data_IF_424120297280
#
_entry.id   IF_424120297280
#
_cell.length_a   1.000
_cell.length_b   1.000
_cell.length_c   1.000
_cell.angle_alpha   90.00
_cell.angle_beta   90.00
_cell.angle_gamma   90.00
#
_symmetry.space_group_name_H-M   'P 1'
#
loop_
_entity.id
_entity.type
_entity.pdbx_description
1 polymer ?
#
# COMPACT_ATOMS: atom_id res chain seq x y z
N UNK A 1 -15.23 38.81 -10.50
CA UNK A 1 -15.76 37.25 -10.45
C UNK A 1 -17.01 37.74 -11.25
N UNK A 2 -17.15 36.82 -12.58
CA UNK A 2 -18.27 36.51 -12.91
C UNK A 2 -19.29 35.79 -12.34
N UNK A 3 -20.42 36.23 -11.96
CA UNK A 3 -21.77 35.65 -12.37
C UNK A 3 -22.15 34.31 -11.92
N UNK A 4 -22.13 32.87 -11.47
CA UNK A 4 -22.97 32.05 -12.23
C UNK A 4 -23.40 31.89 -12.93
N UNK A 5 -24.28 32.52 -13.34
CA UNK A 5 -25.96 32.66 -13.74
C UNK A 5 -25.33 33.40 -15.72
N UNK A 6 -24.11 33.83 -15.70
CA UNK A 6 -23.71 34.88 -16.66
C UNK A 6 -22.54 33.45 -17.16
N UNK A 7 -21.81 32.80 -16.44
CA UNK A 7 -20.95 31.77 -16.76
C UNK A 7 -21.94 30.83 -17.46
N UNK A 8 -23.48 30.18 -16.77
CA UNK A 8 -24.30 29.14 -17.29
C UNK A 8 -24.71 29.59 -18.07
N UNK A 9 -25.37 31.05 -18.92
CA UNK A 9 -25.76 31.98 -20.03
C UNK A 9 -24.66 30.91 -21.11
N UNK A 10 -23.01 31.62 -20.57
CA UNK A 10 -22.32 31.50 -21.81
C UNK A 10 -22.39 30.42 -22.66
N UNK A 11 -22.48 29.51 -21.03
CA UNK A 11 -22.04 28.03 -21.62
C UNK A 11 -23.38 27.88 -22.76
N UNK A 12 -24.73 27.93 -21.99
CA UNK A 12 -25.65 27.49 -22.72
C UNK A 12 -26.02 27.98 -23.98
N UNK A 13 -25.88 29.54 -24.32
CA UNK A 13 -25.53 30.03 -25.42
C UNK A 13 -24.44 29.81 -26.42
N UNK A 14 -23.65 30.62 -25.95
CA UNK A 14 -22.24 30.31 -26.55
C UNK A 14 -21.36 29.34 -26.63
N UNK A 15 -21.89 27.72 -26.09
CA UNK A 15 -21.47 26.77 -26.16
C UNK A 15 -19.39 26.81 -25.39
N UNK A 16 -19.91 27.93 -24.43
CA UNK A 16 -18.41 28.22 -23.95
C UNK A 16 -17.78 27.07 -23.10
N UNK A 17 -16.41 26.32 -23.82
CA UNK A 17 -16.03 25.03 -22.33
C UNK A 17 -15.48 25.67 -21.16
N UNK A 18 -14.76 26.63 -21.29
CA UNK A 18 -14.37 27.88 -20.11
C UNK A 18 -15.40 27.93 -19.73
N UNK A 19 -16.32 28.58 -19.92
CA UNK A 19 -17.20 29.01 -18.81
C UNK A 19 -17.73 27.83 -18.21
N UNK A 20 -18.02 26.28 -18.68
CA UNK A 20 -18.48 25.56 -17.87
C UNK A 20 -17.82 24.69 -16.97
N UNK A 21 -16.18 24.75 -17.79
CA UNK A 21 -15.02 24.05 -16.81
C UNK A 21 -14.56 25.51 -15.49
N UNK A 22 -14.84 26.46 -15.69
CA UNK A 22 -14.96 28.01 -14.57
C UNK A 22 -16.38 27.17 -13.77
N UNK A 23 -17.24 26.54 -13.68
CA UNK A 23 -18.65 26.86 -12.78
C UNK A 23 -18.16 25.37 -12.71
N UNK A 24 -17.65 24.13 -12.77
CA UNK A 24 -17.02 22.93 -12.46
C UNK A 24 -16.29 22.98 -11.10
N UNK A 25 -14.85 24.10 -11.39
CA UNK A 25 -13.91 24.14 -10.72
C UNK A 25 -14.59 25.12 -9.75
N UNK A 26 -15.48 25.94 -9.53
CA UNK A 26 -16.52 26.61 -8.73
C UNK A 26 -17.00 25.20 -7.43
N UNK A 27 -17.79 24.59 -8.11
CA UNK A 27 -18.68 24.40 -7.74
C UNK A 27 -18.29 22.69 -7.14
N UNK A 28 -17.63 22.11 -7.56
CA UNK A 28 -16.91 20.84 -7.52
C UNK A 28 -16.43 20.48 -6.10
N UNK A 29 -16.05 20.96 -5.46
CA UNK A 29 -15.89 21.08 -4.10
C UNK A 29 -16.61 20.98 -3.11
N UNK A 30 -17.89 21.76 -3.30
CA UNK A 30 -18.93 21.74 -2.34
C UNK A 30 -19.95 20.21 -3.11
N UNK A 31 -20.05 20.20 -4.41
CA UNK A 31 -20.66 19.04 -4.52
C UNK A 31 -20.31 17.91 -4.14
N UNK A 32 -18.52 17.51 -4.36
CA UNK A 32 -17.75 16.60 -4.00
C UNK A 32 -18.04 16.65 -2.38
N UNK A 33 -17.81 17.02 -1.44
CA UNK A 33 -18.57 16.76 0.17
C UNK A 33 -19.60 16.74 0.19
N UNK A 34 -20.83 17.19 -0.38
CA UNK A 34 -21.99 16.42 -0.22
C UNK A 34 -22.36 15.48 -0.90
N UNK A 35 -21.66 14.54 -1.75
CA UNK A 35 -21.60 13.21 -2.38
C UNK A 35 -21.04 12.23 -1.52
N UNK A 36 -19.95 12.78 -0.81
CA UNK A 36 -19.32 12.10 0.31
C UNK A 36 -19.70 11.69 1.50
N UNK A 37 -20.65 12.61 1.99
CA UNK A 37 -21.83 12.74 2.76
C UNK A 37 -22.36 11.41 2.77
N UNK A 38 -23.35 11.66 1.75
CA UNK A 38 -24.82 10.26 1.22
C UNK A 38 -24.08 9.00 0.80
N UNK A 39 -22.12 9.21 0.57
CA UNK A 39 -21.64 7.57 0.50
C UNK A 39 -20.88 7.17 1.67
N UNK A 40 -21.02 7.78 2.87
CA UNK A 40 -20.38 7.21 4.02
C UNK A 40 -18.48 7.51 4.25
N UNK A 41 -18.39 8.48 2.91
CA UNK A 41 -16.88 8.00 2.68
C UNK A 41 -16.25 7.57 1.70
N UNK A 42 -17.37 6.93 1.09
CA UNK A 42 -16.78 6.31 -0.74
C UNK A 42 -16.53 7.20 -1.41
N UNK A 43 -15.20 7.12 -1.42
CA UNK A 43 -14.59 8.24 -2.72
C UNK A 43 -14.89 8.09 -3.83
N UNK A 44 -14.43 6.62 -4.73
CA UNK A 44 -15.00 6.47 -5.89
C UNK A 44 -16.77 7.09 -6.20
N UNK A 45 -17.98 6.13 -5.22
CA UNK A 45 -18.90 6.85 -5.10
C UNK A 45 -19.74 7.77 -5.90
N UNK A 46 -18.70 9.32 -5.02
CA UNK A 46 -19.14 10.70 -4.69
C UNK A 46 -18.15 11.01 -5.90
N UNK A 47 -17.22 10.74 -6.80
CA UNK A 47 -17.11 11.17 -8.07
C UNK A 47 -17.67 10.51 -8.73
N UNK A 48 -18.51 9.08 -8.98
CA UNK A 48 -19.61 8.96 -10.26
C UNK A 48 -20.76 9.95 -9.70
N UNK A 49 -21.48 10.49 -8.24
CA UNK A 49 -22.35 10.98 -8.03
C UNK A 49 -21.79 12.59 -8.86
N UNK A 50 -20.97 13.03 -8.51
CA UNK A 50 -20.28 14.71 -8.59
C UNK A 50 -20.61 14.28 -10.32
N UNK A 51 -19.61 13.48 -10.81
CA UNK A 51 -19.74 13.49 -12.94
C UNK A 51 -21.21 13.42 -12.49
N UNK A 52 -22.47 12.92 -12.72
CA UNK A 52 -23.32 12.54 -12.71
C UNK A 52 -24.02 13.96 -12.57
N UNK A 53 -24.42 14.56 -11.57
CA UNK A 53 -25.00 15.96 -11.22
C UNK A 53 -23.79 17.16 -12.48
N UNK A 54 -22.69 17.10 -12.99
CA UNK A 54 -22.08 17.90 -13.72
C UNK A 54 -22.49 17.27 -14.92
N UNK A 55 -22.92 16.17 -15.75
CA UNK A 55 -23.46 15.97 -16.58
C UNK A 55 -24.95 16.55 -16.54
N UNK A 56 -25.75 16.24 -15.75
CA UNK A 56 -27.35 16.40 -15.91
C UNK A 56 -27.19 17.99 -15.60
N UNK A 57 -26.00 19.16 -15.11
CA UNK A 57 -25.82 20.59 -15.16
C UNK A 57 -26.15 21.10 -16.94
N UNK A 58 -24.48 19.87 -17.37
CA UNK A 58 -24.57 20.53 -18.73
C UNK A 58 -25.77 20.47 -19.83
N UNK A 59 -26.49 19.34 -19.43
CA UNK A 59 -27.80 18.75 -20.26
C UNK A 59 -28.74 19.78 -20.29
N UNK A 60 -29.13 20.68 -19.04
CA UNK A 60 -29.97 21.03 -18.57
C UNK A 60 -29.74 22.76 -18.41
N UNK A 61 -28.58 22.68 -19.14
CA UNK A 61 -27.87 24.56 -18.43
C UNK A 61 -29.11 25.36 -19.08
N UNK A 62 -29.65 25.14 -20.38
CA UNK A 62 -30.62 26.25 -20.97
C UNK A 62 -31.66 26.99 -20.19
N UNK A 63 -32.06 25.32 -19.19
CA UNK A 63 -32.97 25.46 -18.80
C UNK A 63 -33.26 26.09 -16.96
N UNK A 64 -31.90 26.17 -16.79
CA UNK A 64 -31.09 26.61 -15.60
C UNK A 64 -30.57 28.17 -15.65
N UNK A 65 -30.59 28.51 -16.77
CA UNK A 65 -29.98 30.06 -16.93
C UNK A 65 -31.13 31.15 -16.28
N UNK A 66 -32.28 30.45 -16.17
CA UNK A 66 -33.37 31.95 -15.66
C UNK A 66 -33.32 31.41 -14.02
N UNK A 67 -32.84 30.63 -13.67
CA UNK A 67 -32.17 30.50 -11.92
C UNK A 67 -31.73 30.89 -11.04
N UNK A 68 -31.92 31.51 -9.80
CA UNK A 68 -31.01 32.91 -9.00
C UNK A 68 -30.15 31.54 -8.36
N UNK A 69 -30.86 30.14 -8.10
CA UNK A 69 -30.29 29.29 -7.34
C UNK A 69 -29.53 28.01 -7.95
N UNK A 70 -28.32 28.72 -8.93
CA UNK A 70 -27.84 26.92 -8.97
C UNK A 70 -27.19 25.94 -7.79
N UNK A 71 -26.84 26.43 -6.25
CA UNK A 71 -26.34 25.76 -5.33
C UNK A 71 -27.32 24.95 -4.67
N UNK A 72 -28.27 25.14 -4.80
CA UNK A 72 -29.66 24.59 -4.12
C UNK A 72 -29.97 23.58 -5.05
N UNK A 73 -29.84 23.89 -6.76
CA UNK A 73 -30.00 22.87 -7.56
C UNK A 73 -28.49 21.73 -7.51
N UNK A 74 -27.89 22.29 -7.64
CA UNK A 74 -26.61 21.22 -7.62
C UNK A 74 -26.67 20.19 -6.17
N UNK A 75 -27.12 20.47 -5.35
CA UNK A 75 -27.40 20.24 -3.72
C UNK A 75 -28.61 19.20 -4.30
N UNK A 76 -29.61 19.18 -4.66
CA UNK A 76 -30.55 18.25 -5.11
C UNK A 76 -30.17 17.28 -5.94
N UNK A 77 -29.46 17.69 -6.78
CA UNK A 77 -28.90 16.39 -7.60
C UNK A 77 -27.86 16.08 -7.11
N UNK A 78 -27.00 16.15 -6.30
CA UNK A 78 -26.53 15.18 -5.96
C UNK A 78 -27.13 14.05 -4.32
N UNK A 79 -28.13 14.64 -3.76
CA UNK A 79 -29.41 14.28 -2.95
C UNK A 79 -29.90 12.57 -3.86
N UNK A 80 -30.84 13.38 -5.08
CA UNK A 80 -31.02 12.49 -6.16
C UNK A 80 -30.51 11.09 -6.48
N UNK A 81 -29.14 11.76 -7.15
CA UNK A 81 -28.12 10.83 -7.57
C UNK A 81 -27.91 9.73 -6.30
N UNK A 82 -27.81 10.18 -5.14
CA UNK A 82 -27.33 9.08 -4.36
C UNK A 82 -28.05 8.43 -3.81
N UNK A 83 -29.69 9.03 -3.74
CA UNK A 83 -30.39 7.77 -3.28
C UNK A 83 -30.75 7.22 -4.43
N UNK A 84 -30.59 7.78 -5.94
CA UNK A 84 -30.47 6.11 -7.30
C UNK A 84 -29.60 5.66 -6.79
N UNK A 85 -28.38 5.90 -6.57
CA UNK A 85 -27.52 5.11 -6.23
C UNK A 85 -27.91 4.05 -5.54
N UNK A 86 -28.13 4.49 -4.22
CA UNK A 86 -28.64 3.28 -3.16
C UNK A 86 -29.44 2.62 -3.03
N UNK A 87 -30.69 2.85 -4.52
CA UNK A 87 -31.96 2.29 -4.53
C UNK A 87 -31.12 1.47 -5.67
N UNK A 88 -30.21 1.60 -6.50
CA UNK A 88 -29.10 0.79 -7.47
C UNK A 88 -29.09 -0.46 -6.76
N UNK A 89 -28.28 -0.17 -5.98
CA UNK A 89 -27.26 -1.32 -4.54
C UNK A 89 -28.15 -1.70 -4.08
N UNK A 90 -29.31 -1.19 -3.51
CA UNK A 90 -30.26 -2.15 -2.67
C UNK A 90 -31.43 -3.00 -3.69
N UNK A 91 -31.30 -2.78 -4.80
CA UNK A 91 -31.98 -4.03 -6.31
C UNK A 91 -30.97 -4.73 -6.64
N UNK A 92 -29.36 -4.51 -6.77
CA UNK A 92 -28.64 -5.69 -6.71
C UNK A 92 -28.18 -6.61 -5.79
N UNK A 93 -28.77 -5.96 -4.33
CA UNK A 93 -28.51 -6.47 -3.09
C UNK A 93 -29.11 -7.73 -2.90
N UNK A 94 -30.32 -7.12 -3.47
CA UNK A 94 -31.73 -7.67 -3.36
C UNK A 94 -31.83 -8.69 -4.38
N UNK A 95 -31.06 -8.43 -5.34
CA UNK A 95 -31.27 -9.85 -6.73
C UNK A 95 -30.31 -10.83 -6.35
N UNK A 96 -29.05 -10.43 -5.88
CA UNK A 96 -28.11 -11.46 -5.09
C UNK A 96 -28.52 -11.99 -4.14
N UNK A 97 -29.48 -11.70 -3.20
CA UNK A 97 -29.71 -12.16 -1.75
C UNK A 97 -31.29 -12.94 -2.43
N UNK A 98 -31.78 -12.77 -3.32
CA UNK A 98 -32.81 -13.72 -4.15
C UNK A 98 -32.17 -14.96 -4.43
N UNK A 99 -30.93 -15.01 -5.17
CA UNK A 99 -30.25 -16.13 -5.51
C UNK A 99 -29.08 -16.89 -4.10
N UNK A 100 -29.40 -16.29 -3.12
CA UNK A 100 -28.57 -17.04 -1.58
C UNK A 100 -29.30 -16.44 -0.54
N UNK A 101 -30.52 -18.07 -0.20
CA UNK A 101 -31.10 -17.51 1.06
C UNK A 101 -30.32 -17.34 2.71
N UNK A 102 -30.73 -16.86 3.24
CA UNK A 102 -30.52 -16.43 4.37
C UNK A 102 -29.33 -15.33 5.05
N UNK A 103 -29.94 -13.99 6.15
CA UNK A 103 -29.60 -13.61 6.85
C UNK A 103 -28.39 -12.09 6.49
N UNK A 104 -29.08 -11.42 7.54
CA UNK A 104 -29.56 -10.86 8.98
C UNK A 104 -30.85 -9.61 9.29
N UNK A 105 -31.50 -10.07 10.35
CA UNK A 105 -32.14 -8.72 10.60
C UNK A 105 -31.40 -8.34 12.31
N UNK A 106 -31.20 -6.86 12.53
CA UNK A 106 -30.92 -6.27 13.65
C UNK A 106 -29.73 -6.52 14.61
N UNK A 107 -29.22 -5.20 14.30
CA UNK A 107 -28.29 -5.77 15.79
C UNK A 107 -28.57 -4.16 16.70
N UNK A 108 -28.59 -4.45 17.94
CA UNK A 108 -28.88 -2.92 18.61
C UNK A 108 -27.60 -2.08 19.65
N UNK A 109 -27.51 -1.41 20.05
CA UNK A 109 -26.45 -0.62 20.83
C UNK A 109 -25.01 -1.12 20.92
N UNK A 110 -24.61 0.16 20.43
CA UNK A 110 -23.32 1.07 21.19
C UNK A 110 -23.42 2.11 20.74
N UNK A 111 -23.23 3.15 22.06
CA UNK A 111 -23.46 4.36 21.23
C UNK A 111 -21.61 5.06 20.80
N UNK A 112 -21.40 5.29 19.24
CA UNK A 112 -20.28 6.11 19.54
C UNK A 112 -20.68 7.57 18.92
N UNK A 113 -20.54 8.62 19.61
CA UNK A 113 -19.84 10.07 19.25
C UNK A 113 -19.57 10.17 17.98
N UNK A 114 -20.18 9.72 16.44
CA UNK A 114 -19.93 9.53 15.51
C UNK A 114 -20.39 10.51 14.15
N UNK A 115 -19.73 11.80 14.42
CA UNK A 115 -20.23 12.99 13.49
C UNK A 115 -20.09 12.22 11.79
N UNK A 116 -19.56 10.66 11.29
CA UNK A 116 -19.58 10.46 10.24
C UNK A 116 -21.51 9.63 10.40
N UNK A 117 -22.17 9.44 11.00
CA UNK A 117 -23.50 8.96 11.15
C UNK A 117 -24.19 10.15 10.86
N UNK A 118 -23.78 11.13 11.59
CA UNK A 118 -25.26 12.24 11.61
C UNK A 118 -24.92 13.15 10.01
N UNK A 119 -23.86 13.26 9.30
CA UNK A 119 -23.80 13.41 8.10
C UNK A 119 -24.95 13.32 7.05
N UNK A 120 -25.48 12.10 6.71
CA UNK A 120 -26.59 11.81 5.87
C UNK A 120 -27.64 12.24 5.99
N UNK A 121 -28.21 12.22 7.49
CA UNK A 121 -29.15 12.91 8.94
C UNK A 121 -29.07 14.63 8.16
N UNK A 122 -27.97 14.89 8.43
CA UNK A 122 -28.78 16.49 8.07
C UNK A 122 -28.16 16.53 6.57
N UNK A 123 -28.32 16.20 5.39
CA UNK A 123 -28.12 16.30 4.26
C UNK A 123 -29.54 16.08 3.68
N UNK A 124 -30.30 14.78 4.53
CA UNK A 124 -31.81 14.65 3.80
C UNK A 124 -32.58 16.02 5.04
N UNK A 125 -32.21 16.27 5.96
CA UNK A 125 -32.79 17.58 6.93
C UNK A 125 -32.74 18.70 6.16
N UNK A 126 -31.69 19.29 5.38
CA UNK A 126 -31.50 19.91 4.13
C UNK A 126 -32.37 20.29 3.11
N UNK A 127 -32.74 18.83 2.50
CA UNK A 127 -33.59 18.68 1.37
C UNK A 127 -34.78 18.50 1.70
N UNK A 128 -35.22 18.60 3.09
CA UNK A 128 -36.76 18.65 3.24
C UNK A 128 -37.07 20.16 3.80
N UNK A 129 -36.14 21.30 3.67
CA UNK A 129 -36.15 22.63 4.24
C UNK A 129 -36.95 23.31 2.76
N UNK A 130 -37.80 24.11 3.00
CA UNK A 130 -38.19 25.38 1.69
C UNK A 130 -36.91 25.53 1.14
N UNK A 131 -37.00 26.09 -0.25
CA UNK A 131 -36.05 26.22 -1.12
C UNK A 131 -35.27 27.17 -1.09
N UNK A 132 -36.22 28.29 -0.26
CA UNK A 132 -35.14 29.67 0.36
C UNK A 132 -34.87 29.70 1.45
N UNK A 133 -34.88 28.70 1.92
CA UNK A 133 -34.19 28.61 3.55
C UNK A 133 -33.29 27.21 3.33
N UNK A 134 -33.18 26.24 2.40
CA UNK A 134 -31.63 25.42 2.03
C UNK A 134 -30.93 26.53 1.54
N UNK A 135 -31.72 27.47 0.59
CA UNK A 135 -30.68 28.35 -0.27
C UNK A 135 -29.45 29.03 0.90
N UNK A 136 -30.15 29.96 1.58
CA UNK A 136 -29.59 30.59 2.22
C UNK A 136 -28.68 30.08 2.98
N UNK A 137 -28.98 28.65 3.81
CA UNK A 137 -27.67 27.85 4.57
C UNK A 137 -26.74 27.12 3.33
N UNK A 138 -27.24 27.38 2.10
CA UNK A 138 -26.26 26.62 1.45
C UNK A 138 -25.08 27.57 1.03
N UNK A 139 -25.60 29.09 0.90
CA UNK A 139 -24.67 29.70 0.33
C UNK A 139 -23.94 30.50 1.47
N UNK A 140 -24.63 30.38 2.82
CA UNK A 140 -23.73 31.19 4.26
C UNK A 140 -22.63 30.13 4.41
N UNK A 141 -22.92 28.28 4.47
CA UNK A 141 -22.14 27.59 5.12
C UNK A 141 -21.28 26.52 4.28
N UNK A 142 -21.66 26.39 2.88
CA UNK A 142 -21.33 25.54 1.85
C UNK A 142 -20.08 26.91 1.29
N UNK A 143 -21.02 27.83 0.68
CA UNK A 143 -19.90 28.74 -0.57
C UNK A 143 -19.62 29.77 0.48
N UNK A 144 -19.39 29.84 1.94
CA UNK A 144 -18.54 30.87 2.51
C UNK A 144 -19.22 32.32 2.60
N UNK A 145 -20.31 32.59 1.84
CA UNK A 145 -20.86 34.23 2.00
C UNK A 145 -21.13 34.80 3.27
N UNK A 146 -20.10 35.99 3.19
CA UNK A 146 -20.68 36.92 4.26
C UNK A 146 -22.13 37.44 3.99
N UNK A 147 -22.57 37.96 5.22
CA UNK A 147 -24.45 37.78 5.22
C UNK A 147 -24.50 39.54 4.66
N UNK A 148 -23.33 40.22 4.49
CA UNK A 148 -23.55 40.92 3.29
C UNK A 148 -23.67 40.86 1.65
N UNK A 149 -22.49 40.02 1.06
CA UNK A 149 -23.04 39.33 -0.03
C UNK A 149 -24.09 38.41 0.23
N UNK A 150 -24.24 37.78 0.88
CA UNK A 150 -25.65 36.77 0.84
C UNK A 150 -26.76 37.74 0.38
N UNK A 151 -26.84 39.20 1.40
CA UNK A 151 -28.62 39.57 1.11
C UNK A 151 -28.43 40.13 -0.38
N UNK A 152 -27.42 40.93 -0.91
CA UNK A 152 -27.28 41.12 -2.20
C UNK A 152 -27.55 39.64 -3.56
N UNK A 153 -27.05 38.72 -2.82
CA UNK A 153 -27.51 37.63 -3.92
C UNK A 153 -28.84 37.16 -3.72
N UNK A 154 -29.74 37.28 -2.38
CA UNK A 154 -30.78 36.84 -2.50
C UNK A 154 -31.72 38.19 -2.00
N UNK A 155 -31.76 39.44 -2.64
CA UNK A 155 -32.43 40.37 -2.62
C UNK A 155 -33.07 40.66 -1.36
N UNK A 156 -32.59 40.69 -0.41
CA UNK A 156 -32.15 40.88 1.28
C UNK A 156 -31.31 42.06 1.40
N UNK A 157 -31.83 42.95 2.92
CA UNK A 157 -30.70 43.38 3.24
C UNK A 157 -29.67 42.16 4.01
N UNK A 158 -28.61 43.14 4.47
CA UNK A 158 -27.86 42.49 5.59
C UNK A 158 -28.52 41.57 6.69
N UNK A 159 -29.22 42.75 7.18
CA UNK A 159 -29.93 42.19 8.61
C UNK A 159 -30.79 41.05 8.67
N UNK A 160 -31.64 41.54 7.07
CA UNK A 160 -32.93 40.59 6.96
C UNK A 160 -32.24 38.89 6.24
N UNK A 161 -30.96 38.90 5.42
CA UNK A 161 -30.20 37.81 5.49
C UNK A 161 -29.74 37.00 6.56
N UNK A 162 -29.09 37.71 8.01
CA UNK A 162 -28.94 37.41 9.06
C UNK A 162 -29.98 36.16 9.80
N UNK A 163 -31.20 37.35 9.90
CA UNK A 163 -32.25 36.37 10.70
C UNK A 163 -32.76 35.60 9.42
N UNK A 164 -32.95 35.90 8.34
CA UNK A 164 -33.11 34.25 7.66
C UNK A 164 -32.74 33.01 7.63
N UNK A 165 -31.33 33.62 8.28
CA UNK A 165 -30.23 32.20 8.16
C UNK A 165 -30.66 31.41 9.39
N UNK A 166 -30.91 32.58 10.65
CA UNK A 166 -30.97 32.27 11.98
C UNK A 166 -32.54 31.01 11.81
N UNK A 167 -33.32 31.84 10.97
CA UNK A 167 -34.94 30.83 11.03
C UNK A 167 -34.73 29.82 10.17
N UNK A 168 -33.71 29.98 9.53
CA UNK A 168 -33.74 28.57 8.37
C UNK A 168 -32.81 27.36 9.01
N UNK A 169 -31.80 27.84 10.22
CA UNK A 169 -30.95 27.18 11.17
C UNK A 169 -32.15 26.02 12.04
N UNK A 170 -33.22 27.05 12.63
CA UNK A 170 -34.20 26.33 13.79
C UNK A 170 -35.14 25.81 12.37
N UNK A 171 -35.37 26.14 11.74
CA UNK A 171 -35.88 25.09 11.08
C UNK A 171 -35.21 23.34 11.12
N UNK A 172 -33.99 23.61 10.51
CA UNK A 172 -33.35 22.79 10.23
C UNK A 172 -33.05 21.88 11.57
N UNK A 173 -33.05 22.74 12.61
CA UNK A 173 -32.70 21.67 13.94
C UNK A 173 -34.03 21.08 14.51
N UNK A 174 -35.51 21.69 14.09
CA UNK A 174 -36.77 21.19 14.06
C UNK A 174 -36.35 19.76 13.42
N UNK A 175 -36.30 19.99 12.53
CA UNK A 175 -36.03 18.76 10.82
C UNK A 175 -35.30 17.52 11.58
N UNK A 176 -33.82 17.89 12.12
CA UNK A 176 -32.99 17.19 13.09
C UNK A 176 -33.73 16.34 14.60
N UNK A 177 -34.43 17.13 15.08
CA UNK A 177 -35.12 16.78 16.43
C UNK A 177 -35.68 15.40 15.92
N UNK A 178 -36.94 15.42 15.06
CA UNK A 178 -37.73 14.86 14.74
C UNK A 178 -36.95 13.40 13.87
N UNK A 179 -35.47 13.59 14.34
CA UNK A 179 -34.95 12.37 13.81
C UNK A 179 -34.10 11.61 15.08
N UNK A 180 -34.15 12.26 15.89
CA UNK A 180 -33.33 12.26 17.72
C UNK A 180 -32.16 12.81 17.40
N UNK A 181 -31.98 13.80 16.51
CA UNK A 181 -30.66 14.72 16.62
C UNK A 181 -30.88 15.68 17.65
N UNK A 182 -30.85 15.89 19.03
CA UNK A 182 -30.49 16.98 19.60
C UNK A 182 -29.21 18.16 19.43
N UNK A 183 -29.33 18.90 18.83
CA UNK A 183 -28.54 20.15 18.90
C UNK A 183 -29.02 21.69 18.83
N UNK A 184 -28.07 22.12 19.49
CA UNK A 184 -28.20 24.02 19.39
C UNK A 184 -28.39 24.81 18.05
N UNK A 185 -28.64 25.99 17.61
CA UNK A 185 -28.37 26.55 16.53
C UNK A 185 -27.01 26.73 16.72
N UNK A 186 -26.36 27.67 17.68
CA UNK A 186 -25.19 27.60 17.47
C UNK A 186 -24.32 26.68 17.38
N UNK A 187 -24.80 25.28 17.72
CA UNK A 187 -23.67 24.18 17.60
C UNK A 187 -23.48 23.57 15.87
N UNK A 188 -25.00 23.70 15.75
CA UNK A 188 -25.10 23.43 14.21
C UNK A 188 -24.22 24.41 13.51
N UNK A 189 -24.39 25.74 13.91
CA UNK A 189 -23.88 26.96 12.72
C UNK A 189 -22.39 26.34 13.07
N UNK A 190 -21.53 26.65 14.04
CA UNK A 190 -20.12 25.63 14.34
C UNK A 190 -19.79 24.76 13.73
N UNK A 191 -20.72 23.72 13.51
CA UNK A 191 -20.29 21.90 12.64
C UNK A 191 -20.53 22.58 11.42
N UNK A 192 -21.91 23.18 10.80
CA UNK A 192 -21.94 23.92 9.19
C UNK A 192 -20.61 24.88 8.67
N UNK A 193 -20.02 25.43 9.99
CA UNK A 193 -18.73 26.00 9.97
C UNK A 193 -17.57 25.07 9.55
N UNK A 194 -17.41 24.54 10.33
CA UNK A 194 -16.47 23.62 10.27
C UNK A 194 -16.15 21.77 9.58
N UNK A 195 -16.98 22.15 7.91
CA UNK A 195 -16.48 20.97 7.52
C UNK A 195 -15.13 20.96 6.66
N UNK A 196 -14.91 20.06 6.88
CA UNK A 196 -13.45 19.42 6.60
C UNK A 196 -13.42 19.74 5.65
N UNK A 197 -12.64 20.82 4.83
CA UNK A 197 -12.09 21.05 3.06
C UNK A 197 -11.91 19.64 2.66
N UNK A 198 -13.03 19.18 2.41
CA UNK A 198 -12.13 17.79 1.44
C UNK A 198 -11.29 17.84 0.27
N UNK A 199 -10.29 17.27 0.26
CA UNK A 199 -9.28 17.40 -0.44
C UNK A 199 -9.90 16.89 -1.58
N UNK A 200 -10.29 17.51 -2.47
CA UNK A 200 -10.57 17.00 -4.35
C UNK A 200 -9.71 16.30 -4.75
N UNK A 201 -9.55 15.22 -5.17
CA UNK A 201 -8.74 14.55 -6.22
C UNK A 201 -8.07 15.31 -7.12
N UNK A 202 -7.29 15.54 -7.39
CA UNK A 202 -5.95 16.79 -8.53
C UNK A 202 -6.60 15.83 -9.75
N UNK A 203 -7.65 16.74 -10.63
CA UNK A 203 -7.21 15.93 -11.84
C UNK A 203 -9.11 16.22 -12.35
N UNK A 204 -9.99 15.55 -11.07
CA UNK A 204 -11.33 15.42 -10.83
C UNK A 204 -12.36 16.39 -11.54
N UNK A 205 -11.76 17.39 -11.49
CA UNK A 205 -12.68 18.98 -12.13
C UNK A 205 -12.38 18.92 -13.86
N UNK A 206 -10.95 18.73 -14.31
CA UNK A 206 -10.88 18.49 -15.78
C UNK A 206 -11.63 16.81 -16.45
N UNK A 207 -11.49 15.73 -15.16
CA UNK A 207 -12.14 14.90 -15.97
C UNK A 207 -13.64 15.06 -16.04
N UNK A 208 -14.44 15.68 -14.84
CA UNK A 208 -15.99 15.71 -14.83
C UNK A 208 -16.30 16.78 -16.24
N UNK A 209 -15.11 17.73 -16.22
CA UNK A 209 -15.62 18.90 -17.68
C UNK A 209 -15.82 18.19 -18.57
N UNK A 210 -14.52 17.17 -18.92
CA UNK A 210 -14.48 16.68 -20.51
C UNK A 210 -15.74 15.66 -20.61
N UNK A 211 -16.25 14.89 -19.59
CA UNK A 211 -17.07 13.83 -19.95
C UNK A 211 -18.19 14.45 -19.70
N UNK A 212 -18.71 15.42 -19.00
CA UNK A 212 -19.90 16.42 -19.07
C UNK A 212 -20.01 16.72 -20.62
N UNK A 213 -18.97 17.32 -21.51
CA UNK A 213 -19.07 17.96 -22.59
C UNK A 213 -18.87 17.38 -24.10
N UNK A 214 -18.55 16.11 -23.30
CA UNK A 214 -18.95 14.42 -24.48
C UNK A 214 -19.76 14.32 -24.36
N UNK A 215 -20.87 14.42 -23.72
CA UNK A 215 -21.78 13.60 -23.18
C UNK A 215 -23.05 14.66 -23.64
N UNK A 216 -22.73 16.14 -23.50
CA UNK A 216 -23.59 17.01 -24.54
C UNK A 216 -23.42 17.09 -26.17
N UNK A 217 -22.14 16.69 -26.10
CA UNK A 217 -22.19 16.33 -27.89
C UNK A 217 -22.85 15.31 -28.62
N UNK A 218 -22.93 14.11 -27.73
CA UNK A 218 -23.23 13.17 -28.13
C UNK A 218 -25.22 13.57 -28.01
N UNK A 219 -25.45 14.22 -27.34
CA UNK A 219 -27.07 14.59 -27.42
C UNK A 219 -27.66 15.15 -28.35
N UNK A 220 -26.52 16.03 -29.10
CA UNK A 220 -26.85 16.95 -30.41
C UNK A 220 -26.89 16.03 -31.30
N UNK A 221 -26.34 15.07 -31.56
CA UNK A 221 -26.76 13.82 -32.26
C UNK A 221 -27.92 13.43 -32.20
N UNK A 222 -29.10 13.48 -31.31
CA UNK A 222 -30.27 12.83 -31.02
C UNK A 222 -31.33 13.44 -31.19
N UNK A 223 -30.77 14.83 -30.74
CA UNK A 223 -31.81 16.00 -31.97
C UNK A 223 -32.49 16.32 -33.02
N UNK A 224 -31.72 16.12 -33.70
CA UNK A 224 -31.38 15.98 -35.52
C UNK A 224 -32.63 14.97 -35.50
N UNK A 225 -32.87 13.37 -34.66
CA UNK A 225 -33.89 12.33 -34.94
C UNK A 225 -34.71 12.74 -34.37
N UNK A 226 -35.10 13.21 -33.66
CA UNK A 226 -35.93 13.96 -32.75
C UNK A 226 -36.75 14.77 -32.81
N UNK A 227 -36.73 15.86 -34.12
CA UNK A 227 -37.38 17.23 -34.60
C UNK A 227 -38.20 16.01 -36.02
N UNK A 228 -36.98 14.97 -37.08
CA UNK A 228 -37.30 14.63 -38.05
C UNK A 228 -38.18 12.92 -37.59
N UNK A 229 -38.35 12.69 -36.18
CA UNK A 229 -39.36 12.16 -35.58
C UNK A 229 -40.72 12.74 -35.43
N UNK A 230 -40.45 13.81 -34.89
CA UNK A 230 -41.85 14.38 -34.85
C UNK A 230 -41.95 15.08 -36.04
N UNK A 231 -41.75 15.48 -37.14
CA UNK A 231 -42.38 15.95 -38.22
C UNK A 231 -42.95 14.20 -38.99
N UNK A 232 -42.44 13.27 -38.93
CA UNK A 232 -43.05 12.02 -39.72
C UNK A 232 -44.07 11.30 -38.66
N UNK A 233 -44.85 11.76 -37.75
CA UNK A 233 -46.09 11.57 -37.12
C UNK A 233 -46.84 12.48 -37.23
N UNK A 234 -47.19 13.41 -38.66
CA UNK A 234 -48.14 13.71 -38.89
C UNK A 234 -48.74 13.03 -40.40
N UNK A 235 -47.80 12.56 -40.85
CA UNK A 235 -48.44 11.47 -41.76
C UNK A 235 -49.05 10.78 -41.15
N UNK A 236 -50.46 10.08 -41.32
CA UNK A 236 -51.23 8.95 -41.26
C UNK A 236 -51.17 8.36 -42.38
N UNK A 237 -50.09 7.13 -42.20
CA UNK A 237 -50.65 5.75 -42.93
C UNK A 237 -49.32 4.89 -42.93
N UNK A 238 -48.97 3.66 -42.32
CA UNK A 238 -48.37 2.78 -42.88
C UNK A 238 -46.51 2.43 -42.08
N UNK A 239 -46.47 2.60 -40.69
CA UNK A 239 -45.55 2.16 -40.41
C UNK A 239 -45.07 1.30 -38.94
N UNK A 240 -45.91 0.01 -39.43
CA UNK A 240 -45.85 -0.93 -37.89
C UNK A 240 -44.53 -1.43 -38.19
N UNK A 241 -44.25 -2.07 -39.29
CA UNK A 241 -42.70 -2.68 -39.48
C UNK A 241 -41.37 -1.81 -39.30
N UNK A 242 -41.00 -0.85 -39.68
CA UNK A 242 -40.23 0.13 -39.59
C UNK A 242 -39.75 0.09 -38.07
N UNK A 243 -40.36 0.65 -36.93
CA UNK A 243 -39.83 0.89 -35.99
C UNK A 243 -39.44 -0.50 -35.27
N UNK A 244 -39.96 -1.75 -35.52
CA UNK A 244 -39.59 -2.85 -35.01
C UNK A 244 -37.97 -3.01 -35.56
N UNK A 245 -37.98 -3.29 -37.20
CA UNK A 245 -36.33 -3.48 -37.59
C UNK A 245 -35.44 -2.48 -36.92
N UNK A 246 -35.66 -1.21 -36.90
CA UNK A 246 -35.30 0.02 -36.22
C UNK A 246 -34.25 -0.15 -34.48
N UNK A 247 -35.17 -0.54 -34.08
CA UNK A 247 -35.45 -1.40 -32.59
C UNK A 247 -34.18 -2.82 -32.88
N UNK A 248 -34.83 -3.77 -33.19
CA UNK A 248 -33.77 -4.77 -33.62
C UNK A 248 -31.91 -4.28 -34.08
N UNK A 249 -31.60 -3.10 -34.80
CA UNK A 249 -30.62 -2.93 -35.45
C UNK A 249 -30.19 -2.51 -34.48
N UNK A 250 -30.35 -1.63 -33.53
CA UNK A 250 -29.97 -1.23 -31.96
C UNK A 250 -29.77 -1.75 -30.84
N UNK A 251 -30.96 -2.45 -30.59
CA UNK A 251 -30.63 -3.74 -29.34
C UNK A 251 -29.50 -5.63 -30.52
N UNK A 252 -29.67 -5.08 -31.48
CA UNK A 252 -28.57 -6.70 -32.04
C UNK A 252 -27.09 -5.67 -31.86
N UNK A 253 -26.64 -4.20 -31.89
CA UNK A 253 -25.57 -3.27 -32.09
C UNK A 253 -24.71 -3.49 -30.79
N UNK A 254 -25.94 -3.26 -29.64
CA UNK A 254 -25.71 -3.17 -28.28
C UNK A 254 -25.29 -4.60 -27.79
N UNK A 255 -25.74 -5.73 -28.37
CA UNK A 255 -25.20 -6.78 -28.16
C UNK A 255 -24.40 -7.22 -28.58
N UNK A 256 -24.00 -6.79 -29.80
CA UNK A 256 -22.12 -6.98 -29.97
C UNK A 256 -21.41 -6.42 -29.46
N UNK A 257 -21.34 -5.10 -29.05
CA UNK A 257 -21.10 -4.15 -28.33
C UNK A 257 -20.79 -4.74 -26.73
N UNK A 258 -21.85 -5.29 -26.23
CA UNK A 258 -21.54 -5.77 -24.52
C UNK A 258 -20.70 -7.56 -25.02
N UNK A 259 -21.13 -8.10 -25.79
CA UNK A 259 -20.73 -9.19 -26.49
C UNK A 259 -18.96 -8.95 -26.59
N UNK A 260 -18.38 -8.09 -26.70
CA UNK A 260 -17.06 -7.67 -27.21
C UNK A 260 -16.42 -7.19 -25.89
N UNK A 261 -17.13 -6.25 -24.64
CA UNK A 261 -16.71 -5.86 -23.98
C UNK A 261 -16.39 -7.18 -22.97
N UNK A 262 -17.30 -8.37 -22.65
CA UNK A 262 -17.32 -9.62 -21.85
C UNK A 262 -15.91 -10.49 -22.39
N UNK A 263 -16.16 -10.36 -23.75
CA UNK A 263 -14.51 -11.14 -24.43
C UNK A 263 -13.45 -10.60 -23.92
N UNK A 264 -13.26 -9.04 -23.84
CA UNK A 264 -12.19 -8.48 -23.54
C UNK A 264 -11.63 -8.51 -21.64
N UNK A 265 -13.05 -8.69 -20.80
CA UNK A 265 -12.69 -8.62 -19.78
C UNK A 265 -11.97 -10.29 -19.32
N UNK A 266 -12.94 -11.58 -20.08
CA UNK A 266 -12.42 -12.76 -19.82
C UNK A 266 -10.64 -12.86 -20.16
N UNK A 267 -10.10 -11.80 -21.07
CA UNK A 267 -9.17 -11.78 -21.83
C UNK A 267 -8.22 -11.46 -20.68
N UNK A 268 -8.86 -10.31 -19.54
CA UNK A 268 -7.87 -9.45 -18.62
C UNK A 268 -8.07 -10.20 -17.80
N UNK A 269 -9.04 -11.35 -17.48
CA UNK A 269 -8.90 -12.04 -16.43
C UNK A 269 -8.11 -13.44 -16.62
N UNK A 270 -7.81 -13.87 -17.73
CA UNK A 270 -6.66 -14.63 -18.34
C UNK A 270 -5.29 -13.94 -17.84
N UNK A 271 -5.22 -13.05 -18.25
CA UNK A 271 -3.48 -11.91 -18.29
C UNK A 271 -3.57 -12.06 -16.74
N UNK A 272 -4.41 -11.39 -15.62
CA UNK A 272 -4.07 -11.68 -14.31
C UNK A 272 -3.95 -13.03 -13.71
N UNK A 273 -4.67 -13.57 -13.97
CA UNK A 273 -4.14 -15.52 -13.33
C UNK A 273 -3.23 -15.91 -13.92
N UNK A 274 -2.72 -15.55 -15.40
CA UNK A 274 -1.27 -15.71 -15.43
C UNK A 274 -0.01 -14.95 -14.60
N UNK A 275 -0.01 -13.87 -14.76
CA UNK A 275 0.27 -12.99 -14.30
C UNK A 275 0.40 -13.29 -12.51
N UNK A 276 -0.12 -13.56 -11.71
CA UNK A 276 -0.59 -14.42 -10.45
C UNK A 276 0.17 -15.73 -10.45
N UNK A 277 0.39 -16.87 -11.56
CA UNK A 277 1.21 -17.41 -11.67
C UNK A 277 2.53 -17.21 -11.76
N UNK A 278 2.88 -16.26 -12.39
CA UNK A 278 4.65 -15.69 -12.54
C UNK A 278 4.33 -15.43 -11.22
N UNK A 279 4.05 -14.66 -10.21
CA UNK A 279 4.44 -14.34 -9.30
C UNK A 279 4.56 -15.39 -8.13
N UNK A 280 3.80 -16.44 -8.45
CA UNK A 280 3.98 -17.61 -7.26
C UNK A 280 5.40 -18.26 -8.01
N UNK A 281 5.61 -18.70 -9.27
CA UNK A 281 6.67 -18.96 -9.68
C UNK A 281 8.18 -18.50 -8.82
N UNK A 282 8.28 -16.78 -8.83
CA UNK A 282 8.89 -16.18 -8.52
C UNK A 282 9.52 -16.50 -6.94
N UNK A 283 8.01 -16.23 -6.11
CA UNK A 283 8.31 -16.93 -5.14
C UNK A 283 8.98 -17.87 -4.61
N UNK A 284 8.33 -19.27 -5.37
CA UNK A 284 9.02 -20.28 -5.01
C UNK A 284 10.32 -20.34 -5.60
N UNK A 285 11.35 -20.00 -6.33
CA UNK A 285 12.42 -19.88 -7.11
C UNK A 285 13.02 -18.86 -6.19
N UNK A 286 12.51 -17.71 -5.47
CA UNK A 286 13.34 -17.05 -4.36
C UNK A 286 13.32 -18.33 -2.67
N UNK A 287 12.38 -18.77 -2.79
CA UNK A 287 12.30 -19.77 -1.83
C UNK A 287 13.83 -20.62 -2.07
N UNK A 288 14.18 -21.36 -3.11
CA UNK A 288 14.85 -22.12 -3.62
C UNK A 288 16.29 -21.76 -3.94
N UNK A 289 16.48 -20.34 -4.04
CA UNK A 289 18.13 -19.59 -4.14
C UNK A 289 18.11 -19.35 -2.25
N UNK A 290 17.58 -19.24 -1.72
CA UNK A 290 17.61 -19.13 0.36
C UNK A 290 18.16 -20.16 0.67
N UNK A 291 17.27 -21.66 -0.11
CA UNK A 291 17.52 -22.89 0.27
C UNK A 291 19.04 -23.71 -0.11
N UNK A 292 19.27 -23.07 -1.35
CA UNK A 292 20.65 -23.03 -1.67
C UNK A 292 21.62 -22.03 -1.05
N UNK A 293 21.31 -21.21 -0.79
CA UNK A 293 22.44 -20.53 0.16
C UNK A 293 22.57 -21.09 1.71
N UNK A 294 21.65 -21.57 1.88
CA UNK A 294 21.90 -21.80 3.06
C UNK A 294 22.87 -23.29 3.42
N UNK A 295 22.79 -24.02 2.21
CA UNK A 295 23.15 -24.99 1.88
C UNK A 295 24.84 -24.96 1.53
N UNK A 296 25.19 -23.69 0.83
CA UNK A 296 26.38 -23.29 0.68
C UNK A 296 27.11 -22.53 2.09
N UNK A 297 26.15 -22.20 2.77
CA UNK A 297 27.03 -21.61 4.18
C UNK A 297 27.12 -22.68 5.44
N UNK A 298 26.27 -24.11 4.98
CA UNK A 298 26.36 -25.41 5.59
C UNK A 298 27.60 -25.69 4.92
N UNK A 299 28.12 -25.80 3.99
CA UNK A 299 28.97 -25.96 3.13
C UNK A 299 30.46 -25.73 3.47
N UNK A 300 30.64 -23.99 4.02
CA UNK A 300 31.41 -23.08 4.48
C UNK A 300 32.03 -23.63 5.51
N UNK A 301 30.83 -23.39 6.56
CA UNK A 301 30.91 -24.44 7.86
C UNK A 301 31.61 -25.59 8.40
N UNK A 302 31.10 -26.61 7.09
CA UNK A 302 32.00 -27.78 7.46
C UNK A 302 33.75 -27.57 6.60
N UNK A 303 33.39 -27.08 5.50
CA UNK A 303 35.02 -26.54 5.20
C UNK A 303 36.01 -25.66 6.53
N UNK A 304 35.36 -24.61 7.21
CA UNK A 304 36.02 -24.43 8.08
C UNK A 304 36.32 -24.91 9.51
N UNK A 305 35.28 -25.79 9.70
CA UNK A 305 35.80 -26.92 11.10
C UNK A 305 36.85 -27.91 10.23
N UNK A 306 37.25 -28.36 9.47
CA UNK A 306 37.86 -28.94 8.52
C UNK A 306 39.35 -28.27 8.75
N UNK A 307 39.41 -27.24 8.43
CA UNK A 307 40.77 -26.10 8.28
C UNK A 307 41.00 -26.18 10.31
N UNK A 308 40.56 -25.53 10.63
CA UNK A 308 40.37 -25.83 12.27
C UNK A 308 40.65 -26.90 12.51
N UNK A 309 40.01 -28.47 12.68
CA UNK A 309 40.53 -29.48 12.96
C UNK A 309 41.78 -29.67 12.35
N UNK A 310 42.38 -29.44 10.75
CA UNK A 310 43.46 -29.87 10.27
C UNK A 310 44.81 -28.76 11.68
N UNK A 311 44.68 -27.72 11.72
CA UNK A 311 45.44 -26.31 12.43
C UNK A 311 45.13 -27.02 13.96
N UNK A 312 44.33 -27.90 14.21
CA UNK A 312 44.50 -28.29 15.87
C UNK A 312 45.28 -29.15 15.71
N UNK A 313 44.90 -30.64 14.36
CA UNK A 313 46.14 -31.39 14.28
C UNK A 313 47.40 -31.13 13.94
N UNK A 314 47.80 -30.24 13.37
CA UNK A 314 48.77 -29.57 12.70
C UNK A 314 49.34 -28.82 14.37
N UNK A 315 48.75 -28.27 15.23
CA UNK A 315 49.05 -27.77 16.62
C UNK A 315 49.74 -28.75 17.54
N UNK A 316 48.77 -29.94 17.24
CA UNK A 316 48.82 -31.28 18.12
C UNK A 316 49.80 -32.29 17.74
N UNK A 317 50.90 -31.41 16.68
CA UNK A 317 51.89 -32.70 16.15
C UNK A 317 53.15 -31.91 17.32
N UNK A 318 53.59 -33.07 18.09
CA UNK A 318 54.71 -33.01 19.40
C UNK A 318 55.70 -32.42 19.21
N UNK A 319 55.92 -31.45 19.26
CA UNK A 319 57.39 -30.64 18.70
C UNK A 319 58.23 -31.73 20.04
N UNK A 320 58.90 -32.57 19.38
CA UNK A 320 60.11 -32.98 20.04
C UNK A 320 61.07 -32.45 20.43
N UNK A 321 61.87 -32.00 21.30
CA UNK A 321 62.82 -31.52 22.05
C UNK A 321 63.98 -32.06 20.87
N UNK A 322 65.24 -31.53 20.06
CA UNK A 322 65.96 -32.00 20.05
C UNK A 322 67.01 -31.77 21.01
N UNK A 323 67.99 -32.64 21.28
CA UNK A 323 69.09 -32.92 21.93
C UNK A 323 70.08 -33.14 21.04
N UNK A 324 71.42 -32.39 20.58
CA UNK A 324 72.55 -32.74 20.30
C UNK A 324 73.78 -32.69 20.85
N UNK A 325 74.48 -33.60 20.79
CA UNK A 325 75.87 -33.84 21.62
C UNK A 325 77.27 -33.87 20.27
N UNK A 326 77.99 -32.93 20.91
CA UNK A 326 79.28 -33.06 19.99
C UNK A 326 80.51 -33.16 20.12
N UNK A 327 81.37 -33.01 18.95
CA UNK A 327 82.67 -33.57 19.51
C UNK A 327 83.31 -33.27 21.24
N UNK A 328 83.12 -31.66 21.82
CA UNK A 328 83.72 -31.50 22.84
C UNK A 328 83.09 -32.42 24.08
N UNK A 329 82.05 -32.97 23.79
CA UNK A 329 81.17 -33.59 24.91
C UNK A 329 80.03 -32.20 25.24
N UNK A 330 80.02 -31.17 24.47
CA UNK A 330 78.71 -30.31 24.60
C UNK A 330 77.32 -30.68 24.13
N UNK A 331 76.83 -30.11 24.97
CA UNK A 331 75.04 -30.49 24.72
C UNK A 331 74.11 -29.08 24.36
N UNK A 332 73.67 -29.82 23.52
CA UNK A 332 72.99 -28.37 22.41
C UNK A 332 71.31 -29.51 22.93
N UNK A 333 70.41 -28.08 23.68
CA UNK A 333 68.38 -28.52 23.36
C UNK A 333 68.25 -27.34 22.33
N UNK A 334 67.36 -27.91 21.51
CA UNK A 334 67.32 -27.14 20.15
C UNK A 334 68.20 -25.65 19.73
N UNK A 335 69.18 -26.62 19.51
CA UNK A 335 70.46 -25.75 19.06
C UNK A 335 70.87 -24.60 19.63
N UNK A 336 70.89 -24.82 21.12
CA UNK A 336 71.50 -23.80 22.01
C UNK A 336 72.09 -24.14 22.70
N UNK A 337 73.23 -24.14 23.35
CA UNK A 337 74.01 -24.57 24.53
C UNK A 337 73.90 -24.96 26.02
N UNK A 338 74.08 -25.78 26.35
CA UNK A 338 73.11 -25.68 27.86
C UNK A 338 74.70 -26.60 28.40
N UNK A 339 74.18 -26.41 29.69
CA UNK A 339 75.26 -27.27 31.02
C UNK A 339 74.66 -28.91 31.11
N UNK A 340 75.28 -29.51 31.65
CA UNK A 340 74.17 -30.83 32.25
C UNK A 340 73.27 -30.74 33.35
N UNK A 341 73.66 -29.98 34.14
CA UNK A 341 72.90 -29.27 35.16
C UNK A 341 71.49 -28.43 34.48
N UNK A 342 70.82 -27.74 33.83
CA UNK A 342 70.63 -27.24 33.07
C UNK A 342 69.88 -28.45 32.00
N UNK A 343 70.59 -29.11 31.72
CA UNK A 343 69.99 -30.53 30.60
C UNK A 343 69.07 -31.13 31.91
N UNK A 344 69.41 -31.58 32.76
CA UNK A 344 68.65 -32.26 33.81
C UNK A 344 67.61 -31.78 33.83
N UNK A 345 67.33 -30.36 34.16
CA UNK A 345 66.32 -29.12 35.12
C UNK A 345 65.21 -29.12 34.21
N UNK A 346 65.62 -29.33 32.60
CA UNK A 346 64.93 -29.56 31.35
C UNK A 346 63.90 -30.53 31.32
N UNK A 347 64.92 -31.65 31.53
CA UNK A 347 64.33 -32.96 31.52
C UNK A 347 63.44 -33.41 32.81
N UNK A 348 63.49 -32.56 34.17
CA UNK A 348 62.80 -33.03 34.87
C UNK A 348 61.29 -32.06 34.93
N UNK A 349 61.20 -30.50 34.17
CA UNK A 349 60.18 -29.98 33.34
C UNK A 349 59.36 -30.78 32.42
N UNK A 350 60.29 -31.43 31.63
CA UNK A 350 59.43 -32.51 30.74
C UNK A 350 58.35 -33.49 31.47
N UNK A 351 58.86 -34.22 32.35
CA UNK A 351 58.21 -34.94 32.68
C UNK A 351 57.22 -34.44 33.87
N UNK A 352 56.62 -33.12 33.78
CA UNK A 352 55.65 -32.60 34.68
C UNK A 352 54.43 -32.50 33.44
N UNK A 353 55.13 -32.93 32.42
CA UNK A 353 53.77 -32.77 31.31
C UNK A 353 52.73 -33.77 30.91
N UNK A 354 51.32 -33.42 30.75
CA UNK A 354 50.54 -34.49 30.31
C UNK A 354 50.87 -35.23 29.73
N UNK A 355 50.83 -36.65 29.74
CA UNK A 355 50.66 -37.70 29.33
C UNK A 355 50.71 -37.46 27.46
N UNK A 356 51.54 -37.24 26.33
CA UNK A 356 51.10 -37.23 25.21
C UNK A 356 52.18 -36.47 24.50
N UNK A 357 53.04 -35.43 25.07
CA UNK A 357 54.14 -34.70 24.22
C UNK A 357 55.46 -34.90 24.38
N UNK A 358 55.78 -36.25 25.27
CA UNK A 358 57.09 -36.28 26.32
C UNK A 358 58.06 -37.50 25.61
N UNK A 359 58.24 -36.97 23.99
CA UNK A 359 59.65 -37.39 23.73
C UNK A 359 60.68 -36.61 23.22
N UNK A 360 61.92 -37.29 23.09
CA UNK A 360 63.02 -36.49 23.00
C UNK A 360 63.74 -36.93 22.03
N UNK A 361 64.29 -36.35 20.95
CA UNK A 361 65.48 -36.37 19.81
C UNK A 361 66.49 -36.76 20.32
N UNK A 362 67.26 -38.00 20.72
CA UNK A 362 68.62 -37.09 20.60
C UNK A 362 69.76 -37.98 19.32
N UNK A 363 70.63 -36.38 19.19
CA UNK A 363 71.35 -36.71 17.74
C UNK A 363 73.04 -36.59 18.11
N UNK A 364 73.81 -37.71 17.78
CA UNK A 364 75.30 -37.46 17.95
C UNK A 364 75.85 -36.77 17.04
N UNK A 365 77.24 -35.93 16.63
CA UNK A 365 77.78 -35.12 15.56
C UNK A 365 78.86 -36.38 15.19
N UNK A 366 79.34 -36.27 14.18
CA UNK A 366 80.50 -37.32 13.66
C UNK A 366 81.54 -36.99 14.73
N UNK A 367 82.03 -38.30 15.21
CA UNK A 367 83.06 -38.12 16.40
C UNK A 367 82.76 -37.34 17.73
N UNK A 368 81.38 -37.49 17.95
CA UNK A 368 80.89 -37.01 19.80
C UNK A 368 81.81 -38.28 20.46
N UNK A 369 81.73 -37.59 21.54
CA UNK A 369 82.38 -38.93 22.63
C UNK A 369 80.83 -39.63 23.16
N UNK A 370 81.01 -40.61 22.41
CA UNK A 370 79.96 -41.59 22.97
C UNK A 370 79.79 -41.74 24.25
N UNK A 371 80.36 -41.64 25.61
CA UNK A 371 80.30 -41.89 26.53
C UNK A 371 79.16 -40.66 26.94
N UNK A 372 79.68 -39.89 26.31
CA UNK A 372 78.61 -38.48 26.70
C UNK A 372 77.42 -38.69 26.09
N UNK A 373 76.96 -38.80 24.88
CA UNK A 373 75.88 -39.77 24.40
C UNK A 373 74.92 -40.87 25.58
N UNK A 374 76.08 -41.55 26.00
CA UNK A 374 75.37 -43.06 26.64
C UNK A 374 74.80 -42.16 27.59
N UNK A 375 75.61 -41.72 28.34
CA UNK A 375 75.25 -40.90 29.82
C UNK A 375 73.80 -40.19 29.96
N UNK A 376 73.78 -39.33 28.41
CA UNK A 376 72.05 -38.25 28.04
C UNK A 376 71.33 -39.00 28.11
N UNK A 377 71.18 -40.58 27.63
CA UNK A 377 70.36 -41.28 27.45
C UNK A 377 70.27 -41.87 28.59
N UNK A 378 71.06 -42.48 29.09
CA UNK A 378 70.76 -42.87 30.66
C UNK A 378 69.86 -41.85 31.37
N UNK A 379 70.71 -41.03 31.63
CA UNK A 379 69.85 -40.10 32.94
C UNK A 379 68.22 -39.57 32.35
N UNK A 380 67.90 -39.59 30.71
CA UNK A 380 66.79 -39.64 30.44
C UNK A 380 65.78 -40.72 30.88
N UNK A 381 66.71 -42.38 30.87
CA UNK A 381 65.59 -43.33 30.82
C UNK A 381 65.42 -43.25 32.54
N UNK A 382 66.35 -42.57 33.38
CA UNK A 382 66.08 -42.72 34.92
C UNK A 382 64.88 -41.82 35.39
N UNK A 383 64.46 -40.84 34.64
CA UNK A 383 63.71 -39.60 35.14
C UNK A 383 62.30 -40.12 35.19
N UNK A 384 62.01 -41.44 35.20
CA UNK A 384 60.54 -42.19 34.92
C UNK A 384 59.26 -41.54 33.83
N UNK A 385 59.81 -41.06 32.45
CA UNK A 385 59.42 -40.16 31.46
C UNK A 385 59.40 -41.76 30.18
N UNK A 386 58.02 -42.67 30.92
CA UNK A 386 57.73 -43.88 30.14
C UNK A 386 58.14 -43.28 28.84
N UNK A 387 59.11 -44.27 28.04
CA UNK A 387 58.95 -44.32 26.59
C UNK A 387 60.04 -42.78 25.70
N UNK A 388 60.48 -42.51 26.62
CA UNK A 388 60.65 -40.74 26.06
C UNK A 388 61.57 -41.01 24.88
N UNK A 389 62.54 -42.13 24.60
CA UNK A 389 63.80 -42.10 23.18
C UNK A 389 63.07 -42.81 22.24
N UNK A 390 62.14 -41.76 21.00
CA UNK A 390 61.69 -42.17 20.09
C UNK A 390 62.88 -42.12 18.74
N UNK A 391 63.62 -41.82 18.93
CA UNK A 391 65.00 -42.04 17.35
C UNK A 391 66.35 -41.87 18.06
N UNK A 392 67.12 -42.38 17.65
CA UNK A 392 68.29 -42.40 18.23
C UNK A 392 69.21 -42.10 16.80
N UNK A 393 69.50 -41.09 16.51
CA UNK A 393 70.15 -40.78 15.10
C UNK A 393 71.72 -40.52 15.08
N UNK A 394 71.97 -41.38 14.37
CA UNK A 394 73.90 -41.98 14.43
C UNK A 394 74.34 -41.43 12.96
N UNK A 395 75.15 -40.49 12.82
CA UNK A 395 75.86 -40.23 11.10
C UNK A 395 76.16 -41.98 11.05
N UNK A 396 75.94 -42.14 9.72
CA UNK A 396 75.56 -43.73 9.00
C UNK A 396 76.62 -44.35 8.91
N UNK A 397 77.67 -43.90 9.26
CA UNK A 397 79.66 -44.42 9.21
C UNK A 397 80.10 -45.44 10.92
N UNK A 398 79.68 -45.43 11.08
CA UNK A 398 79.56 -45.76 12.67
C UNK A 398 78.26 -47.01 13.57
N UNK A 399 77.64 -47.11 13.10
CA UNK A 399 76.03 -48.13 13.35
C UNK A 399 76.83 -49.28 13.88
N UNK A 400 77.80 -49.95 13.34
CA UNK A 400 78.51 -51.42 13.44
C UNK A 400 78.60 -51.88 15.13
N UNK A 401 79.14 -50.86 16.34
CA UNK A 401 78.65 -51.34 17.24
C UNK A 401 78.02 -50.72 18.53
N UNK A 402 76.87 -51.20 18.68
CA UNK A 402 75.79 -50.87 19.68
C UNK A 402 75.22 -52.39 20.04
N UNK A 403 74.94 -52.77 21.12
CA UNK A 403 74.25 -53.57 22.25
C UNK A 403 73.44 -53.11 22.52
#
# INVERSE_FOLDING_TARGET
MTADAELLRRYALDHSQAAFAELVHRHLPFVYAAALRQTNGAAHRAEDIAQTVFIDLARKARLLTGRDNLAGWLHTGVHHAAAHLKRTEQRRERREHEAHTMQHLHSPDTPPTDWDQLRPVIDDALHELPERDRQVLLLRFFQGLAFADLGRRVGLSKDAARMRVERALDKLRAGLARRHVTSTASALSVALLHQPAVAVPAGLAAKITGTALAATAAAGLGTTLLETIMHTLKSNLLLGGSIAAATAVVASWQHQANAQTRAEIERLHESNRALAGLAADNTRLAERTAAADQLRQAAAGLSALQTDAALAAALAKPVHPTVTVTRQSTIFWDDQPITLDEFVQRLRQLSQQPAGASALIVRAEPGANLMSVAYVVDEARKTKVANVVTDLQFPQNEATNWF
#
